data_IF_755535397903
#
_entry.id   IF_755535397903
#
_cell.length_a   1.000
_cell.length_b   1.000
_cell.length_c   1.000
_cell.angle_alpha   90.00
_cell.angle_beta   90.00
_cell.angle_gamma   90.00
#
_symmetry.space_group_name_H-M   'P 1'
#
loop_
_entity.id
_entity.type
_entity.pdbx_description
1 polymer ?
#
# COMPACT_ATOMS: atom_id res chain seq x y z
N UNK A 1 -4.26 -14.29 15.26
CA UNK A 1 -5.18 -13.84 15.12
C UNK A 1 -5.24 -12.54 13.77
N UNK A 2 -5.84 -12.43 12.46
CA UNK A 2 -6.02 -11.83 11.38
C UNK A 2 -6.19 -10.47 11.73
N UNK A 3 -5.31 -9.43 11.15
CA UNK A 3 -5.59 -8.51 11.22
C UNK A 3 -6.83 -8.13 10.18
N UNK A 4 -7.94 -7.35 11.03
CA UNK A 4 -9.12 -7.20 10.42
C UNK A 4 -8.59 -6.05 9.34
N UNK A 5 -7.67 -6.13 8.84
CA UNK A 5 -7.19 -5.03 7.58
C UNK A 5 -7.63 -4.97 6.68
N UNK A 6 -8.01 -4.13 5.75
CA UNK A 6 -8.43 -4.29 4.31
C UNK A 6 -7.72 -2.69 3.90
N UNK A 7 -7.63 -3.34 2.51
CA UNK A 7 -7.19 -2.24 0.92
C UNK A 7 -8.55 -1.96 1.01
N UNK A 8 -8.74 -0.49 0.39
CA UNK A 8 -9.95 0.47 -0.10
C UNK A 8 -9.58 1.47 -0.99
N UNK A 9 -10.62 1.79 -1.92
CA UNK A 9 -9.94 3.41 -2.84
C UNK A 9 -8.87 3.75 -3.41
N UNK A 10 -8.38 1.76 -3.63
CA UNK A 10 -6.40 2.31 -4.88
C UNK A 10 -6.67 2.92 -5.93
N UNK A 11 -5.79 4.25 -5.90
CA UNK A 11 -5.80 4.81 -6.94
C UNK A 11 -4.52 4.79 -7.50
N UNK A 12 -4.03 3.89 -8.56
CA UNK A 12 -2.86 3.77 -9.61
C UNK A 12 -2.30 5.98 -9.99
N UNK A 13 -1.22 5.70 -9.70
CA UNK A 13 -0.14 6.63 -10.08
C UNK A 13 -0.06 5.94 -11.28
N UNK A 14 -0.22 6.69 -12.48
CA UNK A 14 -0.08 6.74 -14.20
C UNK A 14 1.10 6.70 -14.44
N UNK A 15 1.71 7.36 -13.71
CA UNK A 15 3.81 7.00 -13.74
C UNK A 15 4.25 6.88 -12.29
N UNK A 16 5.11 5.59 -12.19
CA UNK A 16 5.39 5.29 -10.73
C UNK A 16 6.32 6.82 -10.49
N UNK A 17 6.33 7.23 -9.14
CA UNK A 17 7.04 8.46 -8.48
C UNK A 17 7.95 7.78 -7.93
N UNK A 18 9.46 7.66 -8.12
CA UNK A 18 10.83 7.32 -7.99
C UNK A 18 11.65 8.33 -7.19
N UNK A 19 11.13 7.80 -5.60
CA UNK A 19 11.83 8.86 -4.85
C UNK A 19 13.32 9.03 -4.61
N UNK A 20 14.43 9.50 -4.08
CA UNK A 20 15.71 9.82 -4.02
C UNK A 20 16.39 8.91 -3.34
N UNK A 21 15.66 8.21 -2.38
CA UNK A 21 16.31 6.96 -2.00
C UNK A 21 15.60 5.86 -2.36
N UNK A 22 15.49 5.80 -3.62
CA UNK A 22 15.20 4.71 -4.27
C UNK A 22 14.38 3.69 -4.70
N UNK A 23 12.92 4.61 -3.82
CA UNK A 23 11.80 3.75 -3.71
C UNK A 23 11.02 4.18 -4.72
N UNK A 24 9.88 3.17 -5.05
CA UNK A 24 9.09 3.57 -6.26
C UNK A 24 7.39 4.01 -5.86
N UNK A 25 6.81 4.44 -5.39
CA UNK A 25 5.36 4.89 -5.27
C UNK A 25 4.73 4.76 -6.53
N UNK A 26 3.61 3.32 -6.48
CA UNK A 26 2.91 2.72 -7.15
C UNK A 26 0.98 3.51 -7.71
N UNK A 27 1.00 3.72 -5.83
CA UNK A 27 -0.48 4.34 -5.85
C UNK A 27 -0.30 4.81 -4.25
N UNK A 28 -1.64 5.06 -3.91
CA UNK A 28 -2.14 5.82 -3.12
C UNK A 28 -3.39 4.70 -2.81
N UNK A 29 -3.78 4.69 -1.29
CA UNK A 29 -5.04 3.93 -0.94
C UNK A 29 -5.51 4.30 0.66
N UNK A 30 -6.62 3.99 1.07
CA UNK A 30 -7.14 3.83 2.26
C UNK A 30 -7.33 2.58 3.25
N UNK A 31 -6.34 2.75 3.94
CA UNK A 31 -6.25 1.47 4.89
C UNK A 31 -7.04 1.34 6.02
N UNK A 32 -8.47 0.71 6.64
CA UNK A 32 -9.41 0.55 7.20
C UNK A 32 -8.52 -0.65 7.61
N UNK A 33 -8.30 -0.72 9.58
CA UNK A 33 -7.87 -1.52 10.28
C UNK A 33 -8.38 -1.08 12.04
N UNK A 34 -9.35 -1.90 11.78
CA UNK A 34 -10.60 -1.54 12.64
C UNK A 34 -10.09 -1.24 14.36
N UNK A 35 -10.49 0.00 14.87
CA UNK A 35 -11.29 1.00 14.40
C UNK A 35 -10.76 2.03 13.54
N UNK A 36 -9.89 1.88 12.67
CA UNK A 36 -8.93 3.07 12.52
C UNK A 36 -9.57 2.97 10.63
N UNK A 37 -8.87 4.46 10.65
CA UNK A 37 -9.46 4.51 9.06
C UNK A 37 -7.84 5.43 8.58
N UNK A 38 -7.17 4.65 7.44
CA UNK A 38 -5.94 5.69 7.51
C UNK A 38 -6.07 6.41 5.77
N UNK A 39 -5.85 7.15 5.74
CA UNK A 39 -6.41 8.02 4.44
C UNK A 39 -4.53 8.28 4.17
N UNK A 40 -4.55 8.41 2.94
CA UNK A 40 -3.36 8.53 2.43
C UNK A 40 -1.89 7.82 2.72
N UNK A 41 -2.21 6.69 2.59
CA UNK A 41 -1.29 4.90 2.28
C UNK A 41 -0.47 5.06 1.08
N UNK A 42 0.52 4.52 0.99
CA UNK A 42 1.07 4.20 -0.50
C UNK A 42 1.73 3.30 -0.19
N UNK A 43 1.61 2.14 -1.31
CA UNK A 43 2.41 1.10 -2.08
C UNK A 43 3.42 1.47 -3.05
N UNK A 44 4.59 1.19 -2.19
CA UNK A 44 5.66 1.79 -2.34
C UNK A 44 6.89 0.00 -3.19
N UNK A 45 7.25 0.05 -3.92
CA UNK A 45 8.50 -0.71 -4.28
C UNK A 45 10.00 -0.29 -4.01
N UNK A 46 10.46 -0.73 -3.09
CA UNK A 46 11.70 -0.78 -2.21
C UNK A 46 12.85 -0.92 -3.21
N UNK A 47 14.09 -0.46 -3.34
CA UNK A 47 15.01 -0.68 -4.43
C UNK A 47 15.57 -1.98 -4.49
N UNK A 48 15.10 -3.45 -3.04
CA UNK A 48 15.45 -4.21 -3.50
C UNK A 48 14.03 -4.99 -3.65
N UNK A 49 13.25 -4.61 -4.51
CA UNK A 49 12.13 -4.92 -5.50
C UNK A 49 10.71 -5.40 -4.44
N UNK A 50 10.89 -5.24 -3.20
CA UNK A 50 10.22 -5.84 -1.96
C UNK A 50 8.99 -4.65 -2.21
N UNK A 51 8.24 -4.33 -2.35
CA UNK A 51 6.29 -4.43 -1.90
C UNK A 51 5.82 -3.72 -0.51
N UNK A 52 6.10 -2.52 0.06
CA UNK A 52 6.41 -2.03 1.12
C UNK A 52 4.79 -1.15 1.16
N UNK A 53 3.92 -0.63 2.43
CA UNK A 53 3.30 0.16 2.81
C UNK A 53 3.91 1.03 3.43
N UNK A 54 3.22 2.55 3.39
CA UNK A 54 3.82 3.87 4.23
C UNK A 54 2.63 4.03 4.32
N UNK A 55 2.11 4.31 5.07
CA UNK A 55 1.37 5.47 5.99
C UNK A 55 1.80 6.99 6.59
N UNK A 56 0.91 7.60 6.46
CA UNK A 56 1.64 9.07 7.22
C UNK A 56 1.06 8.70 8.61
N UNK A 57 -0.06 8.51 9.24
CA UNK A 57 -0.06 8.62 10.74
C UNK A 57 1.44 7.63 11.25
N UNK A 58 2.26 8.97 12.05
CA UNK A 58 3.12 8.68 12.78
C UNK A 58 2.92 7.39 14.18
N UNK A 59 1.66 7.12 14.65
CA UNK A 59 1.50 6.12 15.78
C UNK A 59 1.57 4.76 15.07
N UNK A 60 1.23 4.81 13.87
CA UNK A 60 0.94 3.31 13.16
C UNK A 60 1.80 3.04 12.44
N UNK A 61 2.63 2.03 13.57
CA UNK A 61 3.74 1.37 13.22
C UNK A 61 2.60 0.19 13.12
N UNK A 62 2.68 -0.39 11.57
CA UNK A 62 1.81 -1.40 11.20
C UNK A 62 2.19 -2.59 11.43
N UNK A 63 1.75 -3.59 12.13
CA UNK A 63 2.51 -4.26 13.48
C UNK A 63 3.07 -5.26 12.57
N UNK A 64 4.38 -5.74 13.31
CA UNK A 64 5.68 -6.30 12.35
C UNK A 64 4.93 -7.71 12.16
N UNK A 65 4.01 -8.05 12.33
CA UNK A 65 3.07 -9.58 12.38
C UNK A 65 2.01 -9.37 10.73
N UNK A 66 1.97 -7.82 10.78
CA UNK A 66 0.59 -7.59 9.74
C UNK A 66 1.09 -7.02 8.47
N UNK A 67 2.58 -6.38 8.68
CA UNK A 67 3.25 -5.59 7.70
C UNK A 67 3.29 -6.47 6.29
N UNK A 68 3.28 -7.61 5.99
CA UNK A 68 3.27 -8.84 5.22
C UNK A 68 2.49 -8.90 4.40
N UNK A 69 1.26 -9.37 5.28
CA UNK A 69 -0.18 -9.32 4.93
C UNK A 69 -0.80 -7.83 4.16
N UNK A 70 -0.31 -7.03 4.90
CA UNK A 70 -0.92 -5.88 4.27
C UNK A 70 -0.54 -5.57 3.05
N UNK A 71 1.21 -5.11 2.84
CA UNK A 71 1.78 -5.66 1.66
C UNK A 71 1.05 -6.14 0.59
N UNK A 72 1.05 -7.42 0.94
CA UNK A 72 0.53 -8.31 -0.16
C UNK A 72 -0.51 -8.09 -0.72
N UNK A 73 -2.12 -7.74 0.44
CA UNK A 73 -3.38 -7.49 0.07
C UNK A 73 -3.11 -6.25 -1.24
N UNK A 74 -2.07 -4.64 -0.49
CA UNK A 74 -1.89 -3.62 -1.19
C UNK A 74 -1.68 -3.67 -2.61
N UNK A 75 -0.31 -4.95 -2.87
CA UNK A 75 0.00 -5.76 -4.16
C UNK A 75 -1.15 -5.93 -4.82
N UNK A 76 -2.28 -6.77 -4.60
CA UNK A 76 -3.28 -7.45 -4.92
C UNK A 76 -4.13 -6.86 -5.82
N UNK A 77 -4.63 -5.92 -4.88
CA UNK A 77 -5.48 -4.43 -5.06
C UNK A 77 -4.50 -3.49 -6.34
N UNK A 78 -3.50 -3.95 -6.43
CA UNK A 78 -2.39 -2.45 -7.17
C UNK A 78 -2.70 -3.65 -8.82
N UNK A 79 -2.49 -4.94 -8.48
CA UNK A 79 -2.38 -6.07 -9.45
C UNK A 79 -3.66 -5.92 -10.55
N UNK A 80 -4.81 -5.83 -9.63
CA UNK A 80 -6.21 -5.67 -10.21
C UNK A 80 -6.49 -4.56 -10.78
N UNK A 81 -6.30 -3.80 -9.81
CA UNK A 81 -6.49 -1.89 -10.45
C UNK A 81 -6.03 -1.83 -12.16
N UNK A 82 -4.68 -2.40 -12.01
CA UNK A 82 -3.71 -1.94 -13.26
C UNK A 82 -4.39 -3.19 -14.56
N UNK A 83 -4.75 -4.13 -14.32
CA UNK A 83 -6.20 -4.79 -15.19
C UNK A 83 -6.94 -3.86 -15.72
N UNK A 84 -8.09 -3.17 -15.07
CA UNK A 84 -8.85 -2.30 -15.02
C UNK A 84 -8.77 -1.00 -15.85
N UNK A 85 -7.35 -0.35 -16.19
CA UNK A 85 -6.73 0.67 -16.40
C UNK A 85 -6.41 0.26 -17.88
N UNK A 86 -5.88 -0.98 -18.23
CA UNK A 86 -4.93 -1.40 -19.01
C UNK A 86 -6.12 -1.69 -20.37
N UNK A 87 -7.23 -1.88 -19.76
CA UNK A 87 -8.38 -2.28 -20.84
C UNK A 87 -9.26 -0.92 -21.77
#
# INVERSE_FOLDING_TARGET
MKADAKVVDFAILGTPQTKRNGFKVLGHFTLLLRPMRIEGCSLVVAPNGRFVVWTPDPNIKVAQWAKAEIAETARLAYVETQKRVAV
#
